data_IF_448579910232
#
_entry.id   IF_448579910232
#
_cell.length_a   1.000
_cell.length_b   1.000
_cell.length_c   1.000
_cell.angle_alpha   90.00
_cell.angle_beta   90.00
_cell.angle_gamma   90.00
#
_symmetry.space_group_name_H-M   'P 1'
#
loop_
_entity.id
_entity.type
_entity.pdbx_description
1 polymer ?
#
# COMPACT_ATOMS: atom_id res chain seq x y z
N UNK A 1 9.61 14.85 8.62
CA UNK A 1 8.39 15.02 7.30
C UNK A 1 6.79 15.28 8.46
N UNK A 2 6.43 16.25 7.25
CA UNK A 2 5.16 16.14 7.74
C UNK A 2 4.32 15.05 7.35
N UNK A 3 3.25 14.05 8.02
CA UNK A 3 2.62 12.88 7.30
C UNK A 3 1.65 13.09 5.96
N UNK A 4 0.93 15.13 6.67
CA UNK A 4 0.32 15.35 5.48
C UNK A 4 1.18 15.63 3.82
N UNK A 5 2.63 16.02 4.10
CA UNK A 5 3.21 16.02 2.66
C UNK A 5 3.31 15.19 1.97
N UNK A 6 3.74 14.04 3.00
CA UNK A 6 3.82 12.72 2.39
C UNK A 6 2.83 12.21 1.24
N UNK A 7 1.85 12.01 2.15
CA UNK A 7 0.73 11.83 1.54
C UNK A 7 0.06 12.38 0.32
N UNK A 8 0.45 13.62 0.24
CA UNK A 8 0.26 14.58 -1.20
C UNK A 8 1.32 13.76 -1.77
N UNK A 9 2.37 13.72 -1.59
CA UNK A 9 3.55 13.51 -2.64
C UNK A 9 3.48 12.06 -3.74
N UNK A 10 3.31 11.40 -2.12
CA UNK A 10 2.84 9.43 -2.80
C UNK A 10 1.41 9.90 -3.95
N UNK A 11 0.62 10.35 -3.52
CA UNK A 11 -0.80 10.58 -4.62
C UNK A 11 0.05 10.94 -5.70
N UNK A 12 0.48 11.98 -5.81
CA UNK A 12 1.39 12.30 -7.56
C UNK A 12 1.81 11.36 -8.36
N UNK A 13 2.98 10.96 -7.12
CA UNK A 13 3.34 9.81 -7.99
C UNK A 13 2.70 8.58 -7.97
N UNK A 14 1.61 8.57 -7.93
CA UNK A 14 1.38 6.72 -7.98
C UNK A 14 0.01 7.87 -9.24
N UNK A 15 -0.43 8.53 -9.11
CA UNK A 15 -1.58 9.34 -10.45
C UNK A 15 -0.33 9.49 -11.88
N UNK A 16 0.80 10.08 -11.58
CA UNK A 16 1.70 10.06 -12.57
C UNK A 16 2.08 9.22 -13.51
N UNK A 17 2.11 8.03 -12.91
CA UNK A 17 2.36 6.42 -13.02
C UNK A 17 1.58 5.85 -13.59
N UNK A 18 0.49 6.05 -13.30
CA UNK A 18 -1.10 5.73 -13.57
C UNK A 18 -1.46 6.14 -15.44
N UNK A 19 -0.72 7.65 -15.73
CA UNK A 19 -0.87 8.40 -16.61
C UNK A 19 0.27 8.34 -17.79
N UNK A 20 1.54 8.71 -17.26
CA UNK A 20 2.60 8.48 -18.26
C UNK A 20 3.38 7.03 -18.19
N UNK A 21 3.64 6.54 -18.92
CA UNK A 21 4.69 5.39 -19.24
C UNK A 21 5.54 5.82 -18.86
N UNK A 22 6.86 6.68 -19.49
CA UNK A 22 7.84 6.86 -19.22
C UNK A 22 8.67 7.34 -17.54
N UNK A 23 7.36 8.14 -17.27
CA UNK A 23 7.55 8.40 -16.00
C UNK A 23 7.70 6.61 -15.07
N UNK A 24 6.46 5.86 -15.35
CA UNK A 24 6.35 4.23 -15.04
C UNK A 24 7.72 4.10 -14.65
N UNK A 25 8.40 3.72 -15.94
CA UNK A 25 9.54 3.04 -16.48
C UNK A 25 10.53 3.68 -15.92
N UNK A 26 10.73 4.76 -15.64
CA UNK A 26 11.46 5.80 -15.03
C UNK A 26 11.71 5.36 -13.18
N UNK A 27 10.27 5.45 -12.71
CA UNK A 27 9.83 4.62 -11.14
C UNK A 27 10.48 3.64 -10.68
N UNK A 28 10.02 2.40 -11.69
CA UNK A 28 10.64 1.25 -11.79
C UNK A 28 11.75 1.05 -11.73
N UNK A 29 12.57 1.53 -12.67
CA UNK A 29 14.10 1.78 -12.75
C UNK A 29 14.81 2.01 -11.89
N UNK A 30 14.31 3.15 -11.25
CA UNK A 30 15.44 3.66 -10.26
C UNK A 30 14.94 4.67 -9.40
N UNK A 31 14.06 3.97 -8.36
CA UNK A 31 12.79 4.40 -7.63
C UNK A 31 12.91 5.93 -6.75
N UNK A 32 14.42 5.19 -6.06
CA UNK A 32 15.38 6.44 -4.90
C UNK A 32 15.62 7.65 -5.85
N UNK A 33 15.91 7.37 -6.95
CA UNK A 33 16.33 8.88 -7.56
C UNK A 33 15.02 9.65 -8.24
N UNK A 34 13.63 9.28 -8.69
CA UNK A 34 12.28 9.16 -8.53
C UNK A 34 11.78 10.43 -7.33
N UNK A 35 11.75 9.15 -6.26
CA UNK A 35 10.86 9.35 -4.89
C UNK A 35 12.12 10.78 -4.18
N UNK A 36 13.68 11.17 -5.01
CA UNK A 36 13.88 12.20 -3.96
C UNK A 36 13.56 13.17 -4.81
N UNK A 37 13.12 13.46 -6.21
CA UNK A 37 12.75 14.78 -6.92
C UNK A 37 11.49 15.07 -6.42
N UNK A 38 10.50 14.39 -5.56
CA UNK A 38 9.29 14.73 -4.74
C UNK A 38 9.81 14.58 -3.37
N UNK A 39 11.32 14.88 -2.57
CA UNK A 39 11.47 15.34 -1.38
C UNK A 39 11.44 14.13 -0.26
N UNK A 40 11.45 12.86 -0.77
CA UNK A 40 11.04 11.47 -0.23
C UNK A 40 12.30 11.18 -0.16
N UNK A 41 13.56 11.53 1.19
CA UNK A 41 14.28 10.83 1.08
C UNK A 41 14.18 8.95 1.52
N UNK A 42 14.86 8.45 1.02
CA UNK A 42 14.87 6.78 1.55
C UNK A 42 16.25 6.41 1.87
N UNK A 43 16.60 6.17 3.66
CA UNK A 43 17.45 5.49 3.63
C UNK A 43 18.29 4.85 2.98
N UNK A 44 19.81 5.16 3.49
CA UNK A 44 20.77 4.12 2.13
C UNK A 44 21.06 2.64 2.26
N UNK A 45 20.34 2.26 3.64
CA UNK A 45 20.64 1.04 3.94
C UNK A 45 18.73 0.06 4.04
N UNK A 46 18.21 0.96 3.11
CA UNK A 46 16.65 0.38 2.56
C UNK A 46 16.30 0.28 1.21
N UNK A 47 16.53 -1.02 0.52
CA UNK A 47 15.88 -1.26 -0.50
C UNK A 47 14.61 -0.92 -1.17
N UNK A 48 14.45 -0.07 -2.47
CA UNK A 48 13.05 0.12 -2.56
C UNK A 48 13.23 -0.55 -4.66
N UNK A 49 12.01 -1.58 -4.02
CA UNK A 49 11.24 -2.42 -5.21
C UNK A 49 10.05 -1.19 -5.98
N UNK A 50 9.92 -1.20 -7.14
CA UNK A 50 8.59 -1.20 -7.27
C UNK A 50 7.65 -2.54 -8.08
N UNK A 51 6.46 -3.06 -8.05
CA UNK A 51 5.91 -4.17 -8.00
C UNK A 51 4.61 -3.68 -9.25
N UNK A 52 4.60 -3.71 -10.13
CA UNK A 52 3.19 -3.92 -10.59
C UNK A 52 1.88 -5.00 -10.73
N UNK A 53 0.71 -4.44 -10.04
CA UNK A 53 -0.15 -5.91 -10.50
C UNK A 53 -0.15 -5.37 -12.04
N UNK A 54 -0.34 -7.12 -12.34
CA UNK A 54 -0.86 -7.13 -13.33
C UNK A 54 -2.08 -8.15 -13.43
N UNK A 55 -3.17 -8.48 -14.63
CA UNK A 55 -4.24 -9.13 -14.78
C UNK A 55 -4.46 -10.50 -13.92
N UNK A 56 -3.20 -11.68 -14.00
CA UNK A 56 -2.77 -12.70 -13.31
C UNK A 56 -2.01 -12.51 -12.30
N UNK A 57 -1.64 -11.24 -12.06
CA UNK A 57 -0.60 -10.98 -10.44
C UNK A 57 -1.07 -10.08 -10.03
N UNK A 58 -1.17 -10.14 -8.70
CA UNK A 58 -1.24 -8.97 -7.69
C UNK A 58 -0.57 -9.34 -6.40
N UNK A 59 -0.09 -8.19 -6.07
CA UNK A 59 1.01 -8.16 -5.08
C UNK A 59 0.51 -7.86 -3.55
N UNK A 60 0.27 -8.22 -2.41
CA UNK A 60 0.25 -8.04 -1.06
C UNK A 60 1.03 -7.37 -0.24
N UNK A 61 1.14 -6.03 0.34
CA UNK A 61 1.58 -5.42 1.01
C UNK A 61 1.97 -6.01 2.39
N UNK A 62 2.93 -6.61 2.59
CA UNK A 62 2.90 -6.84 4.31
C UNK A 62 3.77 -6.22 4.97
N UNK A 63 3.53 -5.48 6.21
CA UNK A 63 4.31 -3.82 7.10
C UNK A 63 5.52 -4.79 7.68
N UNK A 64 6.44 -4.31 7.87
CA UNK A 64 7.53 -4.72 8.14
C UNK A 64 7.31 -4.84 9.67
N UNK A 65 7.55 -6.02 10.83
CA UNK A 65 7.25 -6.46 11.64
C UNK A 65 6.94 -5.25 12.76
N UNK A 66 8.21 -5.00 12.92
CA UNK A 66 8.30 -3.67 13.62
C UNK A 66 7.90 -2.06 13.84
N UNK A 67 6.55 -2.46 12.28
CA UNK A 67 5.68 -0.96 11.69
C UNK A 67 4.90 -0.90 12.74
N UNK A 68 4.59 -2.11 13.66
CA UNK A 68 3.31 -2.32 14.91
C UNK A 68 3.87 -1.21 15.64
N UNK A 69 4.37 -0.74 16.07
CA UNK A 69 4.82 0.55 17.17
C UNK A 69 4.18 1.80 16.30
N UNK A 70 3.96 2.17 15.59
CA UNK A 70 4.33 3.89 15.11
C UNK A 70 2.28 3.83 14.38
N UNK A 71 2.16 2.90 13.66
CA UNK A 71 0.97 2.64 12.94
C UNK A 71 0.08 2.52 13.77
N UNK A 72 -0.98 3.66 14.33
CA UNK A 72 -2.42 3.24 15.00
C UNK A 72 -2.82 1.95 14.37
N UNK A 73 -2.93 1.45 15.26
CA UNK A 73 -3.61 0.28 14.41
C UNK A 73 -4.88 0.13 13.67
N UNK A 74 -5.82 1.27 13.96
CA UNK A 74 -6.55 1.16 12.96
C UNK A 74 -6.95 1.63 11.64
N UNK A 75 -5.46 2.42 11.33
CA UNK A 75 -5.53 3.27 9.99
C UNK A 75 -5.06 2.66 8.62
N UNK A 76 -4.38 2.28 8.83
CA UNK A 76 -3.50 1.52 7.37
C UNK A 76 -4.07 -0.09 7.26
N UNK A 77 -4.83 -0.85 7.33
CA UNK A 77 -5.44 -2.24 6.99
C UNK A 77 -6.22 -2.00 6.95
N UNK A 78 -7.21 -0.88 7.01
CA UNK A 78 -9.12 -0.91 6.67
C UNK A 78 -8.97 -0.75 5.10
N UNK A 79 -8.74 0.61 5.03
CA UNK A 79 -8.85 1.52 3.58
C UNK A 79 -8.11 0.51 2.58
N UNK A 80 -6.83 0.18 2.67
CA UNK A 80 -6.35 -0.92 1.63
C UNK A 80 -6.69 -1.43 1.31
N UNK A 81 -6.94 -2.56 2.47
CA UNK A 81 -7.50 -3.63 2.17
C UNK A 81 -8.88 -3.52 1.39
N UNK A 82 -9.98 -2.79 2.02
CA UNK A 82 -11.40 -2.42 1.71
C UNK A 82 -11.56 -2.73 0.03
N UNK A 83 -10.20 -1.18 -0.40
CA UNK A 83 -10.41 -1.22 -2.11
C UNK A 83 -10.04 -3.07 -2.51
N UNK A 84 -9.11 -3.29 -1.98
CA UNK A 84 -8.25 -4.60 -2.64
C UNK A 84 -9.30 -5.90 -2.42
N UNK A 85 -9.86 -6.14 -1.52
CA UNK A 85 -11.21 -7.00 -1.46
C UNK A 85 -12.08 -6.50 -1.61
N UNK A 86 -12.40 -5.62 -2.11
CA UNK A 86 -13.65 -5.17 -3.23
C UNK A 86 -13.41 -5.49 -4.85
N UNK A 87 -12.40 -5.23 -5.36
CA UNK A 87 -11.67 -5.46 -6.43
C UNK A 87 -11.46 -6.87 -7.09
N UNK A 88 -10.92 -7.57 -5.60
CA UNK A 88 -10.10 -9.24 -5.60
C UNK A 88 -11.52 -10.14 -5.49
N UNK A 89 -12.84 -9.55 -5.08
CA UNK A 89 -13.96 -10.61 -4.43
C UNK A 89 -15.39 -10.13 -4.89
N UNK A 90 -14.31 -9.32 -5.89
CA UNK A 90 -16.72 -8.55 -6.85
C UNK A 90 -17.11 -9.72 -7.30
N UNK A 91 -16.66 -10.44 -7.64
CA UNK A 91 -17.61 -12.01 -8.29
C UNK A 91 -18.50 -12.68 -6.82
N UNK A 92 -18.48 -12.17 -5.72
CA UNK A 92 -19.05 -12.83 -4.43
C UNK A 92 -19.36 -14.16 -3.75
N UNK A 93 -17.76 -14.30 -4.05
CA UNK A 93 -17.36 -15.79 -3.91
C UNK A 93 -16.81 -15.99 -2.18
N UNK A 94 -17.75 -15.18 -1.31
CA UNK A 94 -17.34 -14.84 0.06
C UNK A 94 -18.95 -15.44 0.91
N UNK A 95 -18.82 -16.15 1.56
CA UNK A 95 -19.47 -16.92 2.72
C UNK A 95 -19.10 -15.81 3.64
N UNK A 96 -18.93 -15.17 3.90
CA UNK A 96 -19.10 -14.14 5.23
C UNK A 96 -19.04 -13.05 4.66
N UNK A 97 -19.67 -12.33 5.42
CA UNK A 97 -19.71 -10.55 5.39
C UNK A 97 -18.86 -9.80 5.58
N UNK A 98 -18.83 -8.29 5.26
CA UNK A 98 -17.88 -7.38 5.95
C UNK A 98 -18.03 -7.34 7.65
N UNK A 99 -19.17 -7.74 8.10
CA UNK A 99 -19.23 -7.60 9.53
C UNK A 99 -18.75 -8.69 9.99
N UNK A 100 -18.74 -10.15 9.60
CA UNK A 100 -18.29 -11.01 10.22
C UNK A 100 -16.61 -11.17 10.21
N UNK A 101 -16.20 -10.73 8.81
CA UNK A 101 -14.85 -10.32 9.20
C UNK A 101 -13.90 -9.38 10.03
N UNK A 102 -14.64 -8.45 10.33
CA UNK A 102 -13.96 -7.26 10.94
C UNK A 102 -14.29 -7.68 12.65
N UNK A 103 -15.31 -8.78 12.95
CA UNK A 103 -15.00 -9.16 14.22
C UNK A 103 -14.56 -10.10 14.36
N UNK A 104 -13.79 -10.77 13.28
CA UNK A 104 -12.87 -12.37 13.17
C UNK A 104 -11.50 -11.36 13.36
N UNK A 105 -10.85 -10.44 12.59
CA UNK A 105 -9.91 -9.81 12.44
C UNK A 105 -9.53 -8.86 14.16
N UNK A 106 -10.52 -8.30 14.72
CA UNK A 106 -10.59 -7.69 16.01
C UNK A 106 -9.78 -9.10 17.12
N UNK A 107 -10.58 -9.81 16.68
CA UNK A 107 -10.15 -11.14 17.39
C UNK A 107 -8.15 -11.45 17.03
N UNK A 108 -8.40 -11.30 16.24
CA UNK A 108 -6.80 -11.66 15.18
C UNK A 108 -5.59 -10.73 15.98
N UNK A 109 -6.61 -9.65 16.26
CA UNK A 109 -5.72 -7.93 16.76
C UNK A 109 -5.27 -7.57 18.08
N UNK A 110 -6.60 -8.35 18.96
CA UNK A 110 -6.57 -8.46 20.25
C UNK A 110 -5.95 -9.37 20.97
N UNK A 111 -5.73 -10.49 20.22
CA UNK A 111 -4.50 -11.11 20.55
C UNK A 111 -5.10 -12.43 21.45
N UNK A 112 -6.11 -13.09 21.34
CA UNK A 112 -6.94 -14.59 21.55
C UNK A 112 -6.72 -15.63 21.16
#
# INVERSE_FOLDING_TARGET
>A
MNQEFFEIQYSRIVDRALIDEEFRDRLIKNPRAVLKEYDIEIPENVEVKILENTDDTIYFVLPHREAKKTISRKHWIGEMFDDLFRLTFKDGRHTKTWKEIQEEDKKIYEGE
#
